data_IF_012974789952
#
_entry.id   IF_012974789952
#
_cell.length_a   1.000
_cell.length_b   1.000
_cell.length_c   1.000
_cell.angle_alpha   90.00
_cell.angle_beta   90.00
_cell.angle_gamma   90.00
#
_symmetry.space_group_name_H-M   'P 1'
#
loop_
_entity.id
_entity.type
_entity.pdbx_description
1 polymer ?
#
# COMPACT_ATOMS: atom_id res chain seq x y z
N UNK A 1 4.16 -34.23 3.60
CA UNK A 1 4.81 -33.59 2.73
C UNK A 1 4.39 -32.08 2.62
N UNK A 2 4.23 -31.21 3.75
CA UNK A 2 3.30 -30.39 3.58
C UNK A 2 4.33 -29.27 3.12
N UNK A 3 3.71 -28.51 2.19
CA UNK A 3 4.06 -27.55 1.49
C UNK A 3 4.63 -26.25 2.23
N UNK A 4 6.09 -25.58 2.53
CA UNK A 4 5.67 -24.96 3.09
C UNK A 4 5.16 -23.28 2.49
N UNK A 5 3.90 -22.66 3.41
CA UNK A 5 3.10 -21.93 2.62
C UNK A 5 4.15 -20.93 2.63
N UNK A 6 5.31 -20.31 1.83
CA UNK A 6 5.92 -18.62 1.73
C UNK A 6 4.64 -18.17 1.90
N UNK A 7 4.29 -17.08 2.89
CA UNK A 7 3.15 -16.50 2.99
C UNK A 7 3.59 -15.08 2.24
N UNK A 8 3.04 -14.63 1.52
CA UNK A 8 2.76 -13.37 0.68
C UNK A 8 3.65 -12.64 1.65
N UNK A 9 4.42 -11.69 1.39
CA UNK A 9 4.95 -10.76 2.32
C UNK A 9 3.72 -9.45 2.67
N UNK A 10 3.77 -9.16 4.04
CA UNK A 10 3.14 -8.01 4.15
C UNK A 10 2.31 -6.97 3.38
N UNK A 11 1.16 -6.60 2.59
CA UNK A 11 1.41 -5.74 1.93
C UNK A 11 0.82 -4.53 1.90
N UNK A 12 1.47 -3.36 1.51
CA UNK A 12 1.23 -2.04 1.72
C UNK A 12 0.49 -1.43 0.36
N UNK A 13 -0.50 -0.60 0.60
CA UNK A 13 -1.37 -0.23 -0.38
C UNK A 13 -0.88 1.12 -0.21
N UNK A 14 -0.34 2.58 -0.69
CA UNK A 14 -0.52 3.62 -0.77
C UNK A 14 -1.00 4.58 -1.67
N UNK A 15 -1.73 5.62 -1.58
CA UNK A 15 -3.23 5.76 -2.19
C UNK A 15 -2.90 7.71 -2.01
N UNK A 16 -3.47 8.39 -2.90
CA UNK A 16 -3.29 9.73 -3.18
C UNK A 16 -4.78 10.17 -2.87
N UNK A 17 -4.88 11.23 -1.77
CA UNK A 17 -6.31 11.41 -1.47
C UNK A 17 -6.87 12.63 -2.42
N UNK A 18 -6.34 13.02 -3.40
CA UNK A 18 -6.62 13.84 -4.11
C UNK A 18 -6.56 13.34 -5.81
N UNK A 19 -6.68 11.83 -5.60
CA UNK A 19 -6.52 11.45 -7.24
C UNK A 19 -8.15 11.90 -7.93
N UNK A 20 -7.64 11.72 -9.57
CA UNK A 20 -9.06 11.80 -10.06
C UNK A 20 -8.97 10.78 -11.29
N UNK A 21 -10.42 9.72 -10.74
CA UNK A 21 -10.83 8.47 -11.43
C UNK A 21 -10.05 7.17 -10.58
N UNK A 22 -9.39 7.39 -9.65
CA UNK A 22 -9.26 6.68 -8.41
C UNK A 22 -9.27 7.12 -7.26
N UNK A 23 -10.45 6.22 -6.25
CA UNK A 23 -10.73 6.91 -5.98
C UNK A 23 -10.37 6.54 -4.85
N UNK A 24 -10.07 6.96 -3.08
CA UNK A 24 -10.05 6.20 -1.68
C UNK A 24 -11.05 5.06 -1.83
N UNK A 25 -12.15 4.74 -2.26
CA UNK A 25 -12.93 3.52 -2.04
C UNK A 25 -12.36 2.31 -2.76
N UNK A 26 -11.63 2.48 -4.08
CA UNK A 26 -10.59 1.55 -4.57
C UNK A 26 -9.75 1.17 -3.88
N UNK A 27 -8.89 1.86 -3.19
CA UNK A 27 -7.87 1.92 -2.36
C UNK A 27 -8.37 0.61 -0.90
N UNK A 28 -9.20 1.24 -0.75
CA UNK A 28 -10.38 0.77 0.33
C UNK A 28 -10.70 -0.91 -0.24
N UNK A 29 -10.92 -0.98 -1.22
CA UNK A 29 -11.75 -2.17 -1.59
C UNK A 29 -10.90 -3.29 -1.85
N UNK A 30 -9.27 -2.49 -2.18
CA UNK A 30 -7.55 -3.48 -2.55
C UNK A 30 -7.68 -3.71 -1.14
N UNK A 31 -7.54 -3.15 -0.35
CA UNK A 31 -7.20 -3.45 1.28
C UNK A 31 -7.78 -4.34 1.83
N UNK A 32 -9.50 -4.58 1.82
CA UNK A 32 -10.24 -5.10 2.46
C UNK A 32 -10.32 -6.43 1.44
N UNK A 33 -9.86 -6.75 0.30
CA UNK A 33 -9.66 -8.04 -0.19
C UNK A 33 -8.64 -8.68 -0.46
N UNK A 34 -7.26 -8.15 0.44
CA UNK A 34 -6.00 -8.42 1.24
C UNK A 34 -6.32 -9.27 1.97
N UNK A 35 -5.86 -10.90 2.03
CA UNK A 35 -6.04 -11.91 3.13
C UNK A 35 -4.72 -12.06 4.15
N UNK A 36 -4.03 -11.06 4.07
CA UNK A 36 -2.80 -10.80 5.19
C UNK A 36 -3.49 -10.35 6.09
N UNK A 37 -2.97 -11.23 7.10
CA UNK A 37 -3.53 -10.13 8.47
C UNK A 37 -2.63 -8.99 8.75
N UNK A 38 -1.62 -8.79 8.49
CA UNK A 38 -0.51 -7.56 8.56
C UNK A 38 -0.45 -6.43 7.73
N UNK A 39 -1.29 -6.20 7.15
CA UNK A 39 -1.27 -5.39 6.07
C UNK A 39 -1.38 -3.93 6.39
N UNK A 40 -1.17 -2.93 5.69
CA UNK A 40 -1.03 -1.46 5.92
C UNK A 40 -1.76 -0.71 4.85
N UNK A 41 -2.76 0.08 5.08
CA UNK A 41 -3.27 1.43 4.12
C UNK A 41 -2.56 2.94 4.51
N UNK A 42 -1.80 3.77 3.17
CA UNK A 42 -1.56 4.66 3.72
C UNK A 42 -2.05 5.77 2.47
N UNK A 43 -2.61 6.96 3.26
CA UNK A 43 -3.33 7.88 2.64
C UNK A 43 -2.19 9.19 2.18
N UNK A 44 -1.87 9.50 1.07
CA UNK A 44 -0.83 10.58 0.87
C UNK A 44 -1.68 11.81 0.33
N UNK A 45 -1.38 13.16 0.94
CA UNK A 45 -2.03 14.13 0.35
C UNK A 45 -1.31 14.67 -0.93
N UNK A 46 -1.64 14.00 -2.04
CA UNK A 46 -1.27 14.51 -3.28
C UNK A 46 -2.44 14.07 -4.24
N UNK A 47 -1.91 14.15 -5.44
CA UNK A 47 -2.87 13.90 -6.91
C UNK A 47 -1.94 12.71 -7.35
N UNK A 48 -2.76 12.20 -8.32
CA UNK A 48 -2.09 10.88 -9.44
C UNK A 48 -0.66 10.76 -9.29
N UNK A 49 0.11 10.00 -8.85
CA UNK A 49 1.35 9.74 -9.54
C UNK A 49 2.37 10.38 -8.17
N UNK A 50 1.61 10.77 -7.26
CA UNK A 50 2.33 11.47 -6.19
C UNK A 50 3.25 12.71 -6.30
N UNK A 51 2.71 13.46 -7.35
CA UNK A 51 4.52 14.26 -7.97
C UNK A 51 4.89 15.15 -6.99
N UNK A 52 4.30 15.59 -5.66
CA UNK A 52 5.07 16.43 -4.74
C UNK A 52 5.54 15.30 -3.40
N UNK A 53 4.72 14.17 -3.59
CA UNK A 53 5.20 13.08 -2.55
C UNK A 53 6.09 12.14 -2.55
N UNK A 54 6.84 12.42 -4.13
CA UNK A 54 7.28 10.75 -4.54
C UNK A 54 8.56 10.06 -3.30
N UNK A 55 9.28 11.28 -2.38
CA UNK A 55 10.28 11.34 -1.47
C UNK A 55 9.53 10.76 -0.18
N UNK A 56 8.34 11.32 -0.14
CA UNK A 56 7.29 10.89 1.17
C UNK A 56 7.18 8.68 0.72
N UNK A 57 6.45 8.87 -0.33
CA UNK A 57 5.83 7.31 -0.79
C UNK A 57 7.73 6.52 -0.82
N UNK A 58 8.47 7.25 -1.12
CA UNK A 58 9.99 5.86 -1.14
C UNK A 58 10.32 5.31 0.39
N UNK A 59 9.72 6.96 1.38
CA UNK A 59 10.07 6.65 2.62
C UNK A 59 9.27 5.57 3.33
N UNK A 60 8.04 5.61 2.84
CA UNK A 60 7.29 4.46 3.59
C UNK A 60 7.82 3.10 2.93
N UNK A 61 7.86 3.13 1.15
CA UNK A 61 8.41 1.65 1.01
C UNK A 61 9.58 0.92 1.50
N UNK A 62 10.59 2.34 1.86
CA UNK A 62 11.93 1.86 2.28
C UNK A 62 11.55 0.92 3.71
N UNK A 63 10.41 1.79 4.22
CA UNK A 63 10.60 1.65 5.89
C UNK A 63 9.42 0.01 5.96
N UNK A 64 8.98 -0.10 4.91
CA UNK A 64 8.31 -1.03 4.52
C UNK A 64 9.02 -2.56 4.21
N UNK A 65 10.20 -2.15 3.28
CA UNK A 65 11.31 -3.63 2.92
C UNK A 65 11.98 -3.64 4.64
N UNK A 66 12.32 -2.20 4.88
CA UNK A 66 13.32 -2.76 6.48
C UNK A 66 12.82 -3.61 7.19
N UNK A 67 11.25 -3.39 7.47
CA UNK A 67 10.69 -4.27 8.62
C UNK A 67 10.46 -5.91 8.51
N UNK A 68 10.91 -6.15 7.38
CA UNK A 68 10.36 -7.45 6.67
C UNK A 68 12.06 -8.26 6.49
#
# INVERSE_FOLDING_TARGET
MTREFVGLPSPLVVHATADECVYDSDARAIFDALAAPDRTLDFVKDTHYLPNSRPHAADLIDAWVRAR
#
